data_IF_153053949261
#
_entry.id   IF_153053949261
#
_cell.length_a   1.000
_cell.length_b   1.000
_cell.length_c   1.000
_cell.angle_alpha   90.00
_cell.angle_beta   90.00
_cell.angle_gamma   90.00
#
_symmetry.space_group_name_H-M   'P 1'
#
loop_
_entity.id
_entity.type
_entity.pdbx_description
1 polymer ?
#
# COMPACT_ATOMS: atom_id res chain seq x y z
N UNK A 1 -12.83 -52.93 -12.23
CA UNK A 1 -14.36 -52.58 -10.74
C UNK A 1 -13.16 -51.33 -11.07
N UNK A 2 -13.87 -50.34 -10.86
CA UNK A 2 -13.11 -48.69 -10.93
C UNK A 2 -13.79 -48.02 -9.55
N UNK A 3 -12.33 -47.70 -8.54
CA UNK A 3 -13.18 -47.63 -7.02
C UNK A 3 -12.80 -46.01 -7.91
N UNK A 4 -13.65 -44.93 -7.92
CA UNK A 4 -13.75 -43.59 -8.13
C UNK A 4 -12.88 -42.60 -6.92
N UNK A 5 -11.88 -42.82 -6.67
CA UNK A 5 -11.19 -41.66 -5.44
C UNK A 5 -11.30 -40.26 -5.48
N UNK A 6 -12.53 -40.05 -5.15
CA UNK A 6 -12.70 -38.53 -5.21
C UNK A 6 -12.68 -37.66 -3.60
N UNK A 7 -11.23 -37.23 -4.48
CA UNK A 7 -10.89 -36.17 -3.20
C UNK A 7 -11.62 -34.58 -2.76
N UNK A 8 -12.30 -34.22 -2.00
CA UNK A 8 -12.77 -33.27 -1.42
C UNK A 8 -11.57 -32.22 -1.63
N UNK A 9 -12.36 -30.95 -1.08
CA UNK A 9 -11.64 -29.93 -0.96
C UNK A 9 -12.03 -29.73 0.66
N UNK A 10 -11.27 -29.00 0.99
CA UNK A 10 -11.66 -28.37 3.21
C UNK A 10 -12.26 -27.18 2.24
N UNK A 11 -13.63 -27.15 3.53
CA UNK A 11 -13.94 -25.77 3.53
C UNK A 11 -13.43 -25.13 4.29
N UNK A 12 -12.88 -24.04 4.10
CA UNK A 12 -12.27 -22.97 5.11
C UNK A 12 -13.01 -22.35 5.81
N UNK A 13 -14.19 -22.13 5.86
CA UNK A 13 -15.23 -21.61 7.27
C UNK A 13 -15.41 -22.99 8.20
N UNK A 14 -16.12 -24.30 7.20
CA UNK A 14 -16.64 -24.99 8.17
C UNK A 14 -15.68 -26.49 8.27
N UNK A 15 -14.37 -26.31 7.67
CA UNK A 15 -13.31 -27.39 7.89
C UNK A 15 -13.90 -28.89 7.25
N UNK A 16 -14.52 -29.14 6.55
CA UNK A 16 -15.51 -29.63 5.78
C UNK A 16 -14.88 -30.36 4.49
N UNK A 17 -14.77 -31.62 4.47
CA UNK A 17 -14.51 -32.08 2.61
C UNK A 17 -15.61 -32.70 2.32
N UNK A 18 -15.13 -31.04 0.88
CA UNK A 18 -16.59 -30.83 0.07
C UNK A 18 -15.90 -31.64 -1.36
N UNK A 19 -16.65 -32.54 -1.87
CA UNK A 19 -16.99 -32.68 -3.47
C UNK A 19 -16.56 -31.04 -4.44
N UNK A 20 -15.99 -31.46 -5.26
CA UNK A 20 -15.32 -30.29 -6.28
C UNK A 20 -16.53 -29.65 -7.04
N UNK A 21 -17.41 -30.75 -7.28
CA UNK A 21 -18.60 -30.48 -8.15
C UNK A 21 -19.49 -30.00 -7.29
N UNK A 22 -19.61 -30.03 -5.85
CA UNK A 22 -20.44 -28.95 -4.66
C UNK A 22 -20.28 -27.90 -4.36
N UNK A 23 -18.24 -27.70 -4.67
CA UNK A 23 -18.07 -26.75 -3.80
C UNK A 23 -19.02 -25.55 -3.93
N UNK A 24 -19.27 -25.08 -4.93
CA UNK A 24 -19.91 -23.91 -5.40
C UNK A 24 -21.28 -23.20 -4.77
N UNK A 25 -22.11 -24.48 -3.94
CA UNK A 25 -23.12 -25.08 -3.53
C UNK A 25 -23.23 -24.41 -2.08
N UNK A 26 -22.21 -25.61 -1.93
CA UNK A 26 -21.77 -25.23 -0.06
C UNK A 26 -20.66 -24.44 0.20
N UNK A 27 -20.34 -23.43 -0.66
CA UNK A 27 -19.97 -22.10 0.00
C UNK A 27 -20.53 -21.27 0.07
N UNK A 28 -21.66 -20.84 -1.23
CA UNK A 28 -22.78 -20.02 -0.62
C UNK A 28 -23.81 -20.54 0.48
N UNK A 29 -23.78 -21.58 1.18
CA UNK A 29 -24.59 -22.21 2.08
C UNK A 29 -24.20 -21.58 2.99
N UNK A 30 -22.72 -22.46 3.14
CA UNK A 30 -21.55 -22.09 4.24
C UNK A 30 -21.14 -20.54 4.76
N UNK A 31 -20.74 -19.79 4.00
CA UNK A 31 -21.09 -18.23 4.00
C UNK A 31 -22.43 -17.65 4.64
N UNK A 32 -23.19 -17.55 4.08
CA UNK A 32 -24.78 -17.35 4.53
C UNK A 32 -24.69 -18.22 6.20
N UNK A 33 -24.53 -19.42 6.44
CA UNK A 33 -24.79 -19.60 7.73
C UNK A 33 -23.83 -19.13 8.48
N UNK A 34 -22.16 -18.93 8.47
CA UNK A 34 -21.00 -18.23 9.45
C UNK A 34 -21.47 -16.63 9.26
N UNK A 35 -22.07 -15.66 8.18
CA UNK A 35 -22.70 -14.70 8.29
C UNK A 35 -23.29 -14.44 8.89
N UNK A 36 -24.85 -15.55 9.27
CA UNK A 36 -25.69 -15.36 10.56
C UNK A 36 -24.94 -15.82 12.09
N UNK A 37 -24.22 -16.43 11.96
CA UNK A 37 -23.39 -17.18 13.26
C UNK A 37 -22.88 -15.77 13.92
N UNK A 38 -22.13 -15.13 13.08
CA UNK A 38 -20.99 -13.84 13.48
C UNK A 38 -22.56 -12.51 13.89
N UNK A 39 -23.32 -12.93 13.27
CA UNK A 39 -24.59 -11.74 13.43
C UNK A 39 -24.84 -11.96 14.93
N UNK A 40 -25.34 -13.46 15.20
CA UNK A 40 -25.65 -13.49 16.59
C UNK A 40 -24.27 -13.69 17.42
N UNK A 41 -23.51 -13.82 16.96
CA UNK A 41 -22.40 -13.21 17.95
C UNK A 41 -22.02 -11.60 18.52
N UNK A 42 -22.56 -10.91 17.87
CA UNK A 42 -22.93 -9.41 17.93
C UNK A 42 -24.18 -9.10 18.97
N UNK A 43 -25.13 -9.99 19.54
CA UNK A 43 -26.03 -9.96 20.10
C UNK A 43 -26.01 -10.43 21.21
N UNK A 44 -24.83 -10.98 22.12
CA UNK A 44 -24.69 -11.32 23.34
C UNK A 44 -24.09 -12.65 23.57
N UNK A 45 -23.34 -13.32 23.64
CA UNK A 45 -22.66 -13.84 24.82
C UNK A 45 -21.28 -13.98 24.70
N UNK A 46 -19.91 -13.80 25.71
CA UNK A 46 -19.22 -14.07 25.90
C UNK A 46 -19.00 -15.96 25.80
N UNK A 47 -18.16 -16.09 24.40
CA UNK A 47 -17.60 -17.39 25.05
C UNK A 47 -16.12 -17.52 25.52
N UNK A 48 -15.76 -17.63 27.05
CA UNK A 48 -14.67 -17.53 27.45
C UNK A 48 -13.41 -18.64 27.21
N UNK A 49 -13.53 -18.88 26.12
CA UNK A 49 -12.58 -20.03 25.72
C UNK A 49 -11.42 -19.98 24.84
N UNK A 50 -11.02 -18.85 24.39
CA UNK A 50 -10.01 -18.72 24.14
C UNK A 50 -8.78 -17.53 24.53
N UNK A 51 -8.16 -18.12 25.59
CA UNK A 51 -7.06 -17.32 26.07
C UNK A 51 -5.85 -16.98 25.60
N UNK A 52 -5.70 -15.84 24.21
CA UNK A 52 -4.33 -16.12 24.08
C UNK A 52 -3.26 -15.37 25.19
N UNK A 53 -2.45 -16.09 25.75
CA UNK A 53 -1.57 -15.41 26.71
C UNK A 53 0.21 -14.91 25.60
N UNK A 54 0.36 -13.77 26.01
CA UNK A 54 1.61 -13.43 25.36
C UNK A 54 2.53 -13.02 26.92
N UNK A 55 3.65 -13.40 26.61
CA UNK A 55 4.79 -12.93 27.33
C UNK A 55 5.04 -11.29 27.31
N UNK A 56 4.86 -11.11 28.76
CA UNK A 56 5.22 -9.09 28.70
C UNK A 56 6.39 -8.73 28.31
N UNK A 57 6.76 -7.66 28.10
CA UNK A 57 8.25 -7.43 27.08
C UNK A 57 9.38 -6.89 28.68
N UNK A 58 8.76 -6.59 29.73
CA UNK A 58 9.32 -6.10 30.65
C UNK A 58 9.55 -7.18 31.14
N UNK A 59 9.11 -8.85 31.95
CA UNK A 59 9.15 -9.38 33.00
C UNK A 59 9.26 -10.61 32.47
N UNK A 60 8.52 -10.83 31.46
CA UNK A 60 8.30 -12.16 30.57
C UNK A 60 7.49 -13.13 30.98
N UNK A 61 6.50 -12.14 31.58
CA UNK A 61 5.15 -13.18 32.46
C UNK A 61 4.29 -13.95 31.05
N UNK A 62 3.85 -14.50 31.09
CA UNK A 62 2.27 -14.72 30.22
C UNK A 62 1.12 -13.95 30.62
N UNK A 63 0.45 -12.63 29.70
CA UNK A 63 -0.07 -12.17 30.22
C UNK A 63 -1.73 -12.52 29.20
N UNK A 64 -2.81 -12.73 29.66
CA UNK A 64 -4.19 -12.03 28.66
C UNK A 64 -4.08 -10.85 27.50
N UNK A 65 -4.04 -11.49 26.61
CA UNK A 65 -3.64 -10.11 25.57
C UNK A 65 -5.31 -9.00 25.82
N UNK A 66 -5.93 -9.20 26.81
CA UNK A 66 -6.74 -8.15 26.83
C UNK A 66 -6.25 -7.33 28.30
N UNK A 67 -5.73 -7.83 28.79
CA UNK A 67 -4.83 -7.38 30.18
C UNK A 67 -2.86 -6.76 29.92
N UNK A 68 -2.98 -7.22 28.41
CA UNK A 68 -1.27 -7.06 28.05
C UNK A 68 -1.19 -5.37 28.49
N UNK A 69 -2.09 -4.45 27.89
CA UNK A 69 -1.71 -3.08 28.01
C UNK A 69 -1.95 -2.78 29.60
N UNK A 70 -2.88 -3.00 30.27
CA UNK A 70 -2.71 -2.39 31.67
C UNK A 70 -1.53 -3.16 32.59
N UNK A 71 -1.37 -4.45 32.54
CA UNK A 71 -0.03 -5.10 32.58
C UNK A 71 1.54 -4.02 32.29
N UNK A 72 1.32 -4.07 31.23
CA UNK A 72 2.70 -3.41 30.71
C UNK A 72 2.77 -2.51 31.40
N UNK A 73 1.99 -1.10 31.71
CA UNK A 73 2.27 0.24 32.22
C UNK A 73 2.36 -0.39 33.61
N UNK A 74 1.69 -1.01 34.61
CA UNK A 74 2.19 -1.34 35.62
C UNK A 74 3.61 -2.15 36.18
N UNK A 75 4.11 -2.74 35.28
CA UNK A 75 5.68 -3.83 34.72
C UNK A 75 6.21 -2.54 34.55
N UNK A 76 6.32 -1.25 33.69
CA UNK A 76 7.25 -1.04 33.72
C UNK A 76 7.55 0.33 34.46
N UNK A 77 6.52 0.55 35.40
CA UNK A 77 6.86 1.29 36.66
C UNK A 77 7.47 0.55 38.09
N UNK A 78 7.44 -0.66 37.92
CA UNK A 78 7.89 -1.60 38.88
C UNK A 78 9.64 -1.66 38.56
N UNK A 79 10.25 -1.81 37.44
CA UNK A 79 11.17 -2.64 37.14
C UNK A 79 11.97 -0.81 37.09
N UNK A 80 11.52 0.46 37.20
CA UNK A 80 12.45 1.31 37.64
C UNK A 80 12.62 1.43 38.89
N UNK A 81 12.25 0.20 39.93
CA UNK A 81 12.82 0.72 41.71
C UNK A 81 13.69 -0.78 41.85
N UNK A 82 13.78 -2.03 41.28
CA UNK A 82 14.74 -2.98 41.01
C UNK A 82 15.91 -2.92 40.69
N UNK A 83 16.45 -2.40 40.99
CA UNK A 83 17.59 -2.23 40.41
C UNK A 83 19.05 -3.01 41.23
N UNK A 84 18.88 -3.66 42.11
CA UNK A 84 19.81 -4.44 43.04
C UNK A 84 19.53 -6.05 43.56
N UNK A 85 20.14 -6.46 41.90
CA UNK A 85 20.42 -8.46 42.25
C UNK A 85 20.11 -8.79 40.99
N UNK A 86 21.66 -8.82 39.42
CA UNK A 86 22.36 -10.31 39.54
C UNK A 86 23.67 -9.80 38.89
N UNK A 87 24.18 -9.76 38.82
CA UNK A 87 25.85 -9.60 38.39
C UNK A 87 26.18 -9.97 37.00
N UNK A 88 26.96 -9.66 36.21
CA UNK A 88 27.88 -9.42 35.19
C UNK A 88 28.04 -10.76 34.17
N UNK A 89 28.47 -10.01 33.05
CA UNK A 89 29.07 -10.70 31.67
C UNK A 89 29.47 -9.40 30.99
N UNK A 90 31.27 -8.97 31.25
CA UNK A 90 31.72 -8.54 30.06
C UNK A 90 31.59 -7.13 29.48
N UNK A 91 32.83 -6.13 29.92
CA UNK A 91 33.59 -5.34 29.11
C UNK A 91 32.89 -4.85 27.67
N UNK A 92 32.42 -3.17 27.96
CA UNK A 92 32.28 -2.21 27.24
C UNK A 92 32.61 -0.96 27.87
N UNK A 93 34.09 -0.22 27.57
CA UNK A 93 34.00 0.85 28.14
C UNK A 93 32.88 2.45 28.52
N UNK A 94 33.13 2.38 30.02
CA UNK A 94 33.44 3.35 30.10
C UNK A 94 33.09 4.76 29.72
N UNK A 95 32.49 5.34 29.83
CA UNK A 95 33.35 7.01 28.81
C UNK A 95 33.07 7.43 27.20
N UNK A 96 31.52 6.88 26.91
CA UNK A 96 31.30 6.84 25.76
C UNK A 96 30.36 8.48 26.06
N UNK A 97 30.84 9.50 25.16
CA UNK A 97 30.08 10.70 25.74
C UNK A 97 29.57 11.33 23.49
N UNK A 98 28.23 11.66 23.81
CA UNK A 98 27.48 11.54 22.19
C UNK A 98 27.02 12.92 22.53
N UNK A 99 26.77 13.62 21.18
CA UNK A 99 26.75 15.41 21.26
C UNK A 99 25.37 15.29 21.42
N UNK A 100 24.43 15.64 22.28
CA UNK A 100 23.03 16.27 22.63
C UNK A 100 22.91 16.95 21.09
N UNK A 101 21.79 16.53 20.40
CA UNK A 101 21.32 17.08 18.76
C UNK A 101 20.47 18.51 19.16
N UNK A 102 19.84 19.02 20.10
CA UNK A 102 19.37 20.29 20.76
C UNK A 102 20.02 21.38 21.70
N UNK A 103 21.63 20.81 22.05
CA UNK A 103 22.39 22.22 22.70
C UNK A 103 23.83 21.97 22.61
N UNK A 104 23.95 20.78 21.74
CA UNK A 104 25.17 20.56 21.15
C UNK A 104 26.27 19.60 22.55
N UNK A 105 26.05 19.91 23.39
CA UNK A 105 27.24 19.33 24.71
C UNK A 105 26.80 18.27 24.31
N UNK A 106 28.30 17.83 24.96
CA UNK A 106 28.59 16.39 24.97
C UNK A 106 28.19 15.27 25.97
N UNK A 107 27.24 14.57 25.85
CA UNK A 107 26.44 13.82 26.81
C UNK A 107 26.85 12.30 27.53
N UNK A 108 27.20 11.90 28.02
CA UNK A 108 27.12 10.20 29.05
C UNK A 108 25.91 9.94 28.36
N UNK A 109 26.54 8.74 27.75
CA UNK A 109 25.21 7.68 27.54
C UNK A 109 24.40 7.76 28.55
N UNK A 110 24.90 7.08 29.93
CA UNK A 110 23.96 6.71 30.82
C UNK A 110 23.17 8.52 31.33
N UNK A 111 23.21 9.51 31.07
CA UNK A 111 22.84 10.53 31.25
C UNK A 111 21.82 10.74 30.06
N UNK A 112 21.80 10.16 29.04
CA UNK A 112 21.82 11.13 27.21
C UNK A 112 20.11 11.21 27.75
N UNK A 113 19.46 9.69 28.18
CA UNK A 113 17.99 9.67 28.22
C UNK A 113 17.70 11.29 28.92
N UNK A 114 17.53 11.57 30.21
CA UNK A 114 17.19 12.26 30.86
C UNK A 114 17.91 13.58 30.16
N UNK A 115 18.75 14.29 29.91
CA UNK A 115 19.62 15.23 29.67
C UNK A 115 18.87 15.68 28.19
N UNK A 116 18.58 14.63 27.41
CA UNK A 116 17.99 15.42 26.31
C UNK A 116 16.13 15.70 26.33
N UNK A 117 15.19 14.69 27.28
CA UNK A 117 14.29 15.19 27.35
C UNK A 117 14.14 16.63 28.37
N UNK A 118 15.47 17.06 29.11
CA UNK A 118 15.21 18.45 29.68
C UNK A 118 15.80 19.44 28.80
N UNK A 119 16.45 18.94 27.49
CA UNK A 119 17.03 19.96 26.27
C UNK A 119 15.83 20.08 25.56
N UNK A 120 14.88 19.15 25.14
CA UNK A 120 13.72 19.19 24.53
C UNK A 120 12.87 20.23 25.08
N UNK A 121 12.48 19.66 26.16
CA UNK A 121 11.61 20.75 27.03
C UNK A 121 12.08 22.08 26.84
N UNK A 122 13.28 22.07 27.35
CA UNK A 122 13.75 24.24 26.98
C UNK A 122 13.63 24.62 25.96
N UNK A 123 14.33 23.95 24.75
CA UNK A 123 14.01 24.05 23.52
C UNK A 123 12.33 24.50 23.37
N UNK A 124 11.67 23.30 23.64
CA UNK A 124 10.02 23.85 23.96
C UNK A 124 9.78 25.36 24.21
N UNK A 125 10.27 25.10 25.43
CA UNK A 125 9.97 26.96 26.03
C UNK A 125 10.14 27.97 25.42
N UNK A 126 11.68 27.99 24.63
CA UNK A 126 12.81 29.13 24.08
C UNK A 126 11.71 28.88 22.79
N UNK A 127 11.20 28.13 21.73
CA UNK A 127 10.17 28.24 21.32
C UNK A 127 9.05 29.15 21.23
N UNK A 128 8.16 28.52 22.33
CA UNK A 128 6.89 29.20 22.88
C UNK A 128 7.04 30.39 23.49
N UNK A 129 8.30 30.64 23.79
CA UNK A 129 8.57 32.48 24.14
C UNK A 129 8.61 33.64 23.46
N UNK A 130 9.54 32.45 22.14
CA UNK A 130 9.96 33.47 20.60
C UNK A 130 8.26 33.59 19.78
N UNK A 131 7.79 32.35 19.80
CA UNK A 131 6.21 32.84 19.02
C UNK A 131 5.68 33.89 20.10
N UNK A 132 5.45 33.91 21.48
CA UNK A 132 4.75 34.60 22.51
C UNK A 132 5.51 36.61 22.09
N UNK A 133 7.16 36.40 22.15
CA UNK A 133 7.44 37.97 21.75
C UNK A 133 7.20 38.40 20.72
N UNK A 134 7.14 37.54 19.58
CA UNK A 134 6.85 37.91 17.55
C UNK A 134 5.29 37.79 17.97
N UNK A 135 4.25 37.67 18.80
CA UNK A 135 2.99 37.37 18.36
C UNK A 135 2.31 38.90 18.56
N UNK A 136 2.97 40.19 17.56
CA UNK A 136 1.88 40.67 16.36
C UNK A 136 1.56 39.87 15.20
N UNK A 137 0.83 39.01 15.53
CA UNK A 137 0.23 38.14 14.30
C UNK A 137 -0.79 39.67 13.98
N UNK A 138 -0.64 40.21 12.99
CA UNK A 138 -1.31 41.25 12.59
C UNK A 138 -2.53 40.40 12.01
N UNK A 139 -3.63 40.71 11.84
CA UNK A 139 -5.08 40.75 12.09
C UNK A 139 -5.09 40.34 10.50
N UNK A 140 -4.32 41.32 9.62
CA UNK A 140 -4.45 41.51 8.43
C UNK A 140 -4.13 40.23 7.46
N UNK A 141 -3.39 38.81 7.98
CA UNK A 141 -3.15 37.82 6.78
C UNK A 141 -4.42 37.23 7.00
N UNK A 142 -4.78 37.06 5.49
CA UNK A 142 -6.36 36.77 5.29
C UNK A 142 -5.43 35.63 4.68
N UNK A 143 -6.21 34.14 5.25
CA UNK A 143 -5.83 33.10 4.55
C UNK A 143 -6.95 32.26 3.35
N UNK A 144 -6.79 32.15 1.73
CA UNK A 144 -7.62 31.97 1.35
C UNK A 144 -8.21 30.44 1.24
N UNK A 145 -9.54 30.32 1.48
CA UNK A 145 -10.28 29.16 1.59
C UNK A 145 -9.79 27.99 0.54
N UNK A 146 -8.95 27.26 -0.01
CA UNK A 146 -9.21 26.01 -0.81
C UNK A 146 -10.67 25.86 -1.68
N UNK A 147 -11.35 25.89 -1.39
CA UNK A 147 -12.92 25.59 -1.08
C UNK A 147 -13.34 26.26 -2.20
N UNK A 148 -13.94 27.60 -0.92
CA UNK A 148 -14.55 28.26 -1.33
C UNK A 148 -13.97 29.99 -2.23
N UNK A 149 -12.48 29.63 -1.91
CA UNK A 149 -11.71 30.99 -2.34
C UNK A 149 -11.94 32.24 -1.65
N UNK A 150 -12.67 32.46 -0.91
CA UNK A 150 -12.43 33.41 -0.12
C UNK A 150 -11.37 33.54 1.10
N UNK A 151 -10.57 34.75 1.59
CA UNK A 151 -10.15 34.65 2.31
C UNK A 151 -10.79 35.28 3.92
N UNK A 152 -9.28 34.54 5.09
CA UNK A 152 -10.18 34.82 6.09
C UNK A 152 -8.86 34.90 7.35
N UNK A 153 -9.37 35.89 8.06
CA UNK A 153 -8.10 35.84 9.39
C UNK A 153 -7.70 34.58 9.82
N UNK A 154 -6.19 34.30 9.95
CA UNK A 154 -5.71 33.11 10.75
C UNK A 154 -7.01 32.64 11.80
N UNK A 155 -7.38 33.35 12.55
CA UNK A 155 -8.13 33.18 13.62
C UNK A 155 -9.55 32.45 13.47
N UNK A 156 -10.02 32.58 12.11
CA UNK A 156 -11.14 32.49 11.61
C UNK A 156 -11.22 31.39 10.24
N UNK A 157 -10.03 30.84 9.75
CA UNK A 157 -9.72 30.10 8.86
C UNK A 157 -9.87 29.05 9.23
N UNK A 158 -9.59 28.24 10.79
CA UNK A 158 -9.95 27.23 10.71
C UNK A 158 -11.33 26.43 11.17
N UNK A 159 -12.20 27.24 11.67
CA UNK A 159 -13.41 27.04 11.81
C UNK A 159 -14.37 27.21 10.86
N UNK A 160 -14.17 28.07 9.86
CA UNK A 160 -14.22 28.78 8.49
C UNK A 160 -14.09 27.01 7.42
N UNK A 161 -12.99 26.67 7.53
CA UNK A 161 -12.68 25.82 6.85
C UNK A 161 -13.55 24.37 7.33
N UNK A 162 -13.68 24.12 8.77
CA UNK A 162 -14.53 23.18 9.16
C UNK A 162 -15.90 23.23 8.60
N UNK A 163 -16.32 24.94 8.72
CA UNK A 163 -17.91 24.85 8.20
C UNK A 163 -17.94 24.75 6.40
N UNK A 164 -16.78 25.09 5.88
CA UNK A 164 -16.71 25.51 4.46
C UNK A 164 -16.92 23.69 3.71
N UNK A 165 -16.15 22.71 4.60
CA UNK A 165 -15.73 21.37 3.83
C UNK A 165 -17.45 20.91 4.40
N UNK A 166 -17.94 20.78 5.85
CA UNK A 166 -19.34 20.58 6.11
C UNK A 166 -20.53 21.06 4.73
N UNK A 167 -20.47 22.38 4.65
CA UNK A 167 -21.42 22.87 3.48
C UNK A 167 -20.76 22.75 2.06
N UNK A 168 -19.37 21.97 1.72
CA UNK A 168 -19.38 21.09 0.79
C UNK A 168 -20.15 19.71 0.53
N UNK A 169 -19.75 19.26 2.08
CA UNK A 169 -20.21 17.93 2.16
C UNK A 169 -21.79 17.92 2.32
N UNK A 170 -22.52 18.73 2.38
CA UNK A 170 -23.88 18.84 2.12
C UNK A 170 -24.36 19.05 1.28
N UNK A 171 -23.92 20.01 0.31
CA UNK A 171 -24.12 20.47 -1.02
C UNK A 171 -24.07 19.14 -2.34
N UNK A 172 -23.15 18.57 -1.43
CA UNK A 172 -22.85 17.12 -2.44
C UNK A 172 -24.27 15.72 -1.69
N UNK A 173 -25.18 16.04 -0.77
CA UNK A 173 -25.39 15.26 -0.37
C UNK A 173 -27.39 15.59 -1.13
N UNK A 174 -27.34 16.58 -1.90
CA UNK A 174 -28.64 16.68 -2.83
C UNK A 174 -28.05 17.34 -3.92
N UNK A 175 -27.77 15.62 -4.71
CA UNK A 175 -27.38 15.60 -6.41
C UNK A 175 -26.01 15.25 -6.79
N UNK A 176 -25.50 14.55 -6.80
CA UNK A 176 -24.68 13.37 -8.07
C UNK A 176 -23.62 13.47 -6.81
N UNK A 177 -23.45 12.23 -6.07
CA UNK A 177 -22.25 11.45 -5.81
C UNK A 177 -21.43 11.75 -6.89
N UNK A 178 -20.16 11.95 -6.80
CA UNK A 178 -19.37 11.58 -7.62
C UNK A 178 -18.38 10.64 -7.83
N UNK A 179 -19.43 10.06 -8.71
CA UNK A 179 -19.07 9.13 -9.58
C UNK A 179 -17.62 9.63 -10.34
N UNK A 180 -16.43 9.33 -9.98
CA UNK A 180 -15.26 8.83 -10.42
C UNK A 180 -15.32 7.78 -11.49
N UNK A 181 -15.64 8.16 -12.91
CA UNK A 181 -15.78 7.07 -13.70
C UNK A 181 -15.16 6.12 -13.35
N UNK A 182 -15.28 4.59 -13.62
CA UNK A 182 -14.27 3.43 -13.79
C UNK A 182 -14.30 3.09 -15.33
N UNK A 183 -12.91 2.11 -16.01
CA UNK A 183 -13.97 2.29 -17.47
C UNK A 183 -15.01 1.93 -17.63
N UNK A 184 -15.61 1.98 -18.82
CA UNK A 184 -17.17 1.33 -18.96
C UNK A 184 -16.89 -0.51 -19.32
N UNK A 185 -15.50 -0.42 -19.70
CA UNK A 185 -15.64 -1.98 -20.18
C UNK A 185 -15.11 -2.97 -19.04
N UNK A 186 -15.34 -2.10 -17.77
CA UNK A 186 -15.07 -3.24 -16.63
C UNK A 186 -16.38 -3.60 -16.10
N UNK A 187 -16.19 -4.60 -15.62
CA UNK A 187 -17.64 -4.97 -14.98
C UNK A 187 -17.72 -4.72 -13.85
N UNK A 188 -19.12 -4.30 -13.69
CA UNK A 188 -19.80 -3.18 -12.57
C UNK A 188 -20.62 -3.99 -11.67
N UNK A 189 -20.74 -5.49 -12.10
CA UNK A 189 -21.40 -5.92 -10.93
C UNK A 189 -20.45 -6.56 -9.64
N UNK A 190 -19.37 -6.00 -9.83
CA UNK A 190 -19.08 -6.42 -8.34
C UNK A 190 -18.88 -5.43 -7.52
N UNK A 191 -19.34 -4.89 -6.25
CA UNK A 191 -19.00 -4.41 -5.52
C UNK A 191 -17.65 -3.95 -4.76
N UNK A 192 -17.35 -5.27 -4.89
CA UNK A 192 -15.23 -5.15 -4.33
C UNK A 192 -14.18 -4.27 -4.93
N UNK A 193 -13.52 -3.53 -4.22
CA UNK A 193 -12.36 -2.54 -4.74
C UNK A 193 -11.36 -3.36 -5.65
N UNK A 194 -11.49 -5.01 -5.80
CA UNK A 194 -10.30 -5.47 -6.22
C UNK A 194 -11.21 -6.89 -7.04
N UNK A 195 -11.51 -6.74 -7.83
CA UNK A 195 -11.88 -8.38 -8.68
C UNK A 195 -10.39 -8.27 -9.99
N UNK A 196 -10.71 -10.04 -10.01
CA UNK A 196 -10.11 -10.32 -11.53
C UNK A 196 -11.27 -10.93 -12.55
N UNK A 197 -11.45 -10.48 -13.26
CA UNK A 197 -12.14 -10.95 -14.55
C UNK A 197 -11.40 -11.66 -15.85
N UNK A 198 -11.40 -13.11 -16.13
CA UNK A 198 -10.63 -13.84 -16.90
C UNK A 198 -11.87 -13.21 -18.04
N UNK A 199 -10.98 -12.46 -19.48
CA UNK A 199 -11.48 -12.26 -20.48
C UNK A 199 -11.73 -13.93 -21.44
N UNK A 200 -12.74 -13.70 -22.30
CA UNK A 200 -12.86 -14.58 -23.42
C UNK A 200 -12.09 -14.35 -24.18
N UNK A 201 -11.57 -15.68 -25.15
CA UNK A 201 -11.09 -15.44 -25.94
C UNK A 201 -10.91 -14.93 -27.27
N UNK A 202 -12.55 -15.01 -27.72
CA UNK A 202 -13.30 -13.98 -28.77
C UNK A 202 -13.60 -12.73 -28.54
N UNK A 203 -13.28 -12.30 -27.66
CA UNK A 203 -13.77 -10.65 -27.19
C UNK A 203 -12.58 -9.93 -27.85
N UNK A 204 -12.63 -8.48 -28.41
CA UNK A 204 -11.87 -7.38 -28.69
C UNK A 204 -10.83 -7.46 -27.95
N UNK A 205 -11.19 -7.54 -26.63
CA UNK A 205 -10.27 -6.75 -25.44
C UNK A 205 -8.99 -7.83 -25.30
N UNK A 206 -9.33 -9.43 -25.45
CA UNK A 206 -8.37 -10.40 -25.09
C UNK A 206 -7.46 -10.12 -26.49
N UNK A 207 -7.70 -9.90 -27.84
CA UNK A 207 -7.48 -10.11 -29.17
C UNK A 207 -5.97 -8.78 -28.53
N UNK A 208 -6.59 -7.99 -28.39
CA UNK A 208 -5.74 -6.48 -27.78
C UNK A 208 -5.07 -6.87 -27.42
N UNK A 209 -5.25 -7.64 -26.45
CA UNK A 209 -3.77 -8.07 -24.97
C UNK A 209 -2.79 -8.94 -25.74
N UNK A 210 -3.93 -10.43 -26.56
CA UNK A 210 -3.28 -11.32 -27.33
C UNK A 210 -2.21 -11.02 -28.18
N UNK A 211 -2.54 -9.77 -28.70
CA UNK A 211 -1.68 -9.25 -30.08
C UNK A 211 -1.02 -8.40 -29.70
N UNK A 212 -0.63 -7.73 -28.77
CA UNK A 212 0.33 -6.89 -28.23
C UNK A 212 1.60 -8.00 -27.51
N UNK A 213 1.15 -9.38 -27.04
CA UNK A 213 2.42 -9.96 -26.34
C UNK A 213 2.24 -10.98 -27.82
N UNK A 214 1.88 -11.40 -28.40
CA UNK A 214 2.61 -12.33 -29.92
C UNK A 214 3.45 -11.28 -30.81
N UNK A 215 3.21 -9.94 -30.82
CA UNK A 215 4.18 -8.85 -31.45
C UNK A 215 5.88 -9.81 -31.28
N UNK A 216 6.01 -9.80 -29.84
CA UNK A 216 7.20 -10.80 -29.88
C UNK A 216 7.67 -11.53 -29.20
N UNK A 217 6.61 -12.61 -28.92
CA UNK A 217 6.33 -13.71 -27.95
C UNK A 217 5.85 -14.90 -28.86
N UNK A 218 5.56 -14.67 -30.82
CA UNK A 218 4.95 -15.58 -30.97
C UNK A 218 4.75 -17.20 -30.71
N UNK A 219 5.31 -17.61 -30.30
CA UNK A 219 5.47 -19.13 -29.83
C UNK A 219 5.38 -19.47 -28.58
N UNK A 220 4.56 -18.41 -27.77
CA UNK A 220 4.11 -18.91 -26.77
C UNK A 220 2.94 -19.07 -26.55
N UNK A 221 2.35 -19.61 -25.72
CA UNK A 221 0.75 -20.17 -25.96
C UNK A 221 0.10 -19.45 -24.60
N UNK A 222 -0.54 -17.94 -24.49
CA UNK A 222 -1.44 -17.74 -23.74
C UNK A 222 -2.09 -18.51 -23.06
N UNK A 223 -2.70 -19.54 -22.09
CA UNK A 223 -3.37 -19.82 -21.07
C UNK A 223 -4.38 -19.43 -20.85
N UNK A 224 -4.59 -17.90 -20.26
CA UNK A 224 -5.58 -17.04 -19.85
C UNK A 224 -4.82 -15.54 -19.57
N UNK A 225 -5.85 -14.66 -19.93
CA UNK A 225 -5.75 -13.39 -19.76
C UNK A 225 -6.71 -12.79 -18.92
N UNK A 226 -6.35 -12.29 -17.54
CA UNK A 226 -7.14 -11.42 -16.79
C UNK A 226 -7.22 -10.07 -16.51
N UNK A 227 -8.79 -9.36 -16.59
CA UNK A 227 -8.53 -8.17 -16.42
C UNK A 227 -8.41 -7.68 -14.64
N UNK A 228 -7.48 -7.60 -14.40
CA UNK A 228 -7.07 -6.52 -12.82
C UNK A 228 -8.31 -5.40 -12.88
N UNK A 229 -9.54 -5.58 -11.89
CA UNK A 229 -10.66 -4.33 -11.74
C UNK A 229 -9.94 -3.79 -10.37
N UNK A 230 -9.23 -3.14 -9.72
CA UNK A 230 -8.60 -2.49 -8.48
C UNK A 230 -9.12 -1.06 -9.02
N UNK A 231 -10.46 -0.80 -8.14
CA UNK A 231 -10.79 0.46 -8.25
C UNK A 231 -10.01 1.17 -7.55
N UNK A 232 -9.09 1.60 -6.33
CA UNK A 232 -8.46 2.26 -5.59
C UNK A 232 -7.28 2.11 -5.98
N UNK A 233 -6.90 1.90 -6.93
CA UNK A 233 -5.50 1.92 -7.99
C UNK A 233 -5.94 2.52 -9.06
N UNK A 234 -6.73 2.31 -9.79
CA UNK A 234 -7.18 2.88 -10.81
C UNK A 234 -7.45 4.60 -10.47
N UNK A 235 -7.83 5.11 -9.23
CA UNK A 235 -8.72 6.17 -9.44
C UNK A 235 -7.20 7.21 -9.23
N UNK A 236 -6.34 6.22 -7.96
CA UNK A 236 -5.10 6.75 -8.21
C UNK A 236 -4.12 7.15 -9.56
N UNK A 237 -4.26 6.42 -10.21
CA UNK A 237 -3.57 6.47 -11.54
C UNK A 237 -4.29 7.58 -12.58
N UNK A 238 -5.75 7.75 -12.32
CA UNK A 238 -6.48 8.29 -13.65
C UNK A 238 -6.70 9.96 -13.13
N UNK A 239 -6.13 9.80 -11.71
CA UNK A 239 -5.94 11.24 -11.67
C UNK A 239 -4.70 11.92 -11.67
N UNK A 240 -3.83 10.68 -11.82
CA UNK A 240 -2.05 11.28 -11.60
C UNK A 240 -1.77 10.87 -13.12
N UNK A 241 -3.00 10.54 -13.98
CA UNK A 241 -2.95 10.69 -15.74
C UNK A 241 -3.43 11.75 -16.31
N UNK A 242 -4.30 12.68 -15.64
CA UNK A 242 -4.63 14.03 -15.12
C UNK A 242 -3.55 15.07 -15.25
N UNK A 243 -2.85 15.03 -14.58
CA UNK A 243 -2.05 15.71 -14.14
C UNK A 243 -0.86 15.72 -15.20
N UNK A 244 -0.70 14.35 -16.03
CA UNK A 244 0.25 14.27 -16.90
C UNK A 244 -0.60 15.12 -18.22
N UNK A 245 -2.19 14.69 -18.64
CA UNK A 245 -2.20 15.60 -19.36
C UNK A 245 -2.13 17.08 -19.62
N UNK A 246 -2.49 17.43 -18.37
CA UNK A 246 -2.30 18.79 -18.10
C UNK A 246 -1.15 20.12 -18.31
N UNK A 247 0.37 18.85 -17.97
CA UNK A 247 1.83 19.08 -17.75
C UNK A 247 2.03 19.22 -19.69
N UNK A 248 1.48 18.41 -20.37
CA UNK A 248 2.16 17.72 -21.66
C UNK A 248 0.77 18.03 -22.80
N UNK A 249 0.08 18.95 -22.22
CA UNK A 249 -1.12 19.02 -23.40
C UNK A 249 -1.76 17.75 -24.22
N UNK A 250 -1.18 16.82 -24.02
CA UNK A 250 -1.18 15.11 -23.83
C UNK A 250 -1.38 13.83 -23.81
N UNK A 251 -2.24 12.72 -23.53
CA UNK A 251 -1.37 11.46 -22.93
C UNK A 251 -0.73 11.16 -23.34
N UNK A 252 0.61 10.79 -22.20
CA UNK A 252 1.97 10.09 -22.56
C UNK A 252 1.54 8.44 -22.00
N UNK A 253 -0.02 8.13 -21.85
CA UNK A 253 0.34 6.77 -21.70
C UNK A 253 1.11 5.65 -22.30
N UNK A 254 1.49 4.80 -21.89
CA UNK A 254 2.08 3.58 -23.07
C UNK A 254 1.65 1.99 -22.44
N UNK A 255 1.73 1.42 -23.25
CA UNK A 255 1.06 0.22 -22.90
C UNK A 255 2.00 -0.42 -22.35
N UNK A 256 2.95 -0.98 -21.46
CA UNK A 256 4.52 -1.75 -21.42
C UNK A 256 4.06 -3.47 -20.56
N UNK A 257 5.03 -3.87 -20.59
CA UNK A 257 5.24 -5.11 -20.01
C UNK A 257 6.30 -5.13 -18.77
N UNK A 258 5.41 -6.04 -18.13
CA UNK A 258 6.25 -6.23 -16.50
C UNK A 258 6.21 -7.92 -16.11
N UNK A 259 7.39 -8.31 -16.49
CA UNK A 259 7.36 -9.87 -16.11
C UNK A 259 7.67 -9.87 -14.72
N UNK A 260 6.83 -10.88 -13.70
CA UNK A 260 7.03 -11.19 -12.09
C UNK A 260 7.26 -12.56 -12.24
N UNK A 261 7.68 -12.89 -10.80
CA UNK A 261 7.26 -14.26 -10.29
C UNK A 261 6.08 -14.44 -10.27
N UNK A 262 5.45 -15.79 -10.01
CA UNK A 262 4.49 -16.11 -9.73
C UNK A 262 4.20 -15.92 -7.99
N UNK A 263 5.21 -15.51 -7.10
CA UNK A 263 4.80 -14.98 -5.92
C UNK A 263 4.26 -13.76 -5.78
N UNK A 264 5.11 -12.98 -6.41
CA UNK A 264 4.61 -11.93 -6.44
C UNK A 264 3.02 -10.96 -7.19
N UNK A 265 2.54 -11.50 -7.44
CA UNK A 265 1.35 -11.20 -8.75
C UNK A 265 0.07 -11.04 -7.56
N UNK A 266 0.01 -11.66 -6.49
CA UNK A 266 -0.56 -11.50 -5.87
C UNK A 266 -0.77 -9.46 -5.20
N UNK A 267 0.46 -9.68 -4.61
CA UNK A 267 0.93 -8.65 -4.26
C UNK A 267 0.79 -7.36 -5.22
N UNK A 268 1.51 -7.18 -6.38
CA UNK A 268 1.22 -6.49 -7.61
C UNK A 268 -0.13 -6.54 -7.55
N UNK A 269 -1.26 -7.55 -7.47
CA UNK A 269 -2.90 -7.22 -7.63
C UNK A 269 -2.94 -5.94 -6.62
N UNK A 270 -2.72 -6.59 -5.19
CA UNK A 270 -3.60 -5.85 -3.93
C UNK A 270 -2.80 -4.48 -3.74
N UNK A 271 -1.18 -4.13 -4.12
CA UNK A 271 -0.58 -3.27 -3.88
C UNK A 271 -0.30 -2.17 -5.10
N UNK A 272 -0.48 -2.78 -6.22
CA UNK A 272 -0.10 -2.04 -7.50
C UNK A 272 1.53 -2.08 -7.75
N UNK A 273 2.47 -1.68 -8.69
CA UNK A 273 3.87 -1.49 -8.20
C UNK A 273 3.89 -0.07 -7.34
N UNK A 274 3.82 -1.01 -6.19
CA UNK A 274 4.45 -0.44 -4.75
C UNK A 274 6.02 -0.34 -4.97
N UNK A 275 6.44 1.13 -4.63
CA UNK A 275 8.26 1.44 -4.95
C UNK A 275 9.11 0.50 -3.62
N UNK A 276 8.06 0.14 -2.35
CA UNK A 276 9.22 -0.66 -1.79
C UNK A 276 9.52 -2.09 -2.35
N UNK A 277 8.82 -2.29 -3.50
CA UNK A 277 9.27 -3.61 -4.51
C UNK A 277 10.21 -3.54 -5.41
N UNK A 278 10.62 -1.83 -5.46
CA UNK A 278 11.32 -1.35 -6.84
C UNK A 278 12.74 -1.95 -6.35
N UNK A 279 13.07 -2.41 -7.39
CA UNK A 279 14.82 -3.69 -8.26
C UNK A 279 15.68 -2.47 -8.67
N UNK A 280 16.71 -2.42 -8.39
CA UNK A 280 17.70 -1.77 -8.75
C UNK A 280 18.76 -2.49 -9.47
N UNK A 281 18.70 -1.51 -10.95
CA UNK A 281 19.13 -1.82 -12.07
C UNK A 281 19.69 -0.65 -12.44
N UNK A 282 20.13 -0.99 -14.21
CA UNK A 282 21.28 0.03 -14.86
C UNK A 282 20.16 1.09 -14.68
N UNK A 283 19.17 1.21 -15.12
CA UNK A 283 18.34 3.11 -15.02
C UNK A 283 18.06 3.34 -13.68
N UNK A 284 18.13 2.64 -12.71
CA UNK A 284 17.34 2.92 -11.41
C UNK A 284 17.32 1.94 -10.32
N UNK A 285 16.71 2.94 -9.30
CA UNK A 285 16.29 1.74 -8.21
C UNK A 285 14.45 2.54 -8.34
N UNK A 286 13.39 1.41 -8.90
CA UNK A 286 12.31 1.25 -9.43
C UNK A 286 11.74 -0.01 -10.13
N UNK A 287 10.34 0.74 -10.54
CA UNK A 287 9.45 -0.55 -11.37
C UNK A 287 10.07 -0.57 -12.80
N UNK A 288 10.47 -1.14 -13.38
CA UNK A 288 10.68 -1.55 -14.69
C UNK A 288 9.66 -2.15 -15.73
N UNK A 289 9.62 -1.40 -16.80
CA UNK A 289 8.27 -1.84 -17.91
C UNK A 289 9.21 -2.16 -18.93
N UNK A 290 8.73 -2.73 -19.88
CA UNK A 290 9.71 -2.99 -21.36
C UNK A 290 8.31 -3.00 -22.10
N UNK A 291 8.96 -2.19 -23.24
CA UNK A 291 8.12 -1.80 -24.61
C UNK A 291 7.99 -3.38 -25.29
N UNK A 292 7.92 -4.63 -25.07
CA UNK A 292 7.90 -6.08 -25.09
C UNK A 292 8.03 -6.79 -24.47
N UNK A 293 7.18 -7.79 -24.67
CA UNK A 293 6.81 -8.74 -24.11
C UNK A 293 8.10 -9.81 -24.08
N UNK A 294 8.77 -10.05 -24.69
CA UNK A 294 9.97 -10.57 -25.20
C UNK A 294 11.32 -10.18 -23.83
N UNK A 295 11.20 -8.80 -24.26
CA UNK A 295 12.13 -8.44 -22.74
C UNK A 295 11.69 -8.84 -21.66
N UNK A 296 10.35 -8.38 -21.06
CA UNK A 296 9.66 -9.24 -19.91
C UNK A 296 9.88 -10.51 -19.83
N UNK A 297 9.72 -11.39 -20.73
CA UNK A 297 9.90 -12.67 -20.40
C UNK A 297 11.06 -13.47 -19.66
N UNK A 298 12.12 -12.47 -19.83
CA UNK A 298 13.56 -13.15 -19.26
C UNK A 298 13.41 -12.38 -17.84
N UNK A 299 12.34 -12.00 -17.17
CA UNK A 299 12.35 -11.52 -15.73
C UNK A 299 11.21 -12.55 -14.72
N UNK A 300 10.49 -13.06 -16.31
CA UNK A 300 9.35 -14.08 -15.53
C UNK A 300 10.42 -15.57 -14.78
N UNK A 301 9.68 -16.28 -14.52
CA UNK A 301 10.27 -17.37 -13.85
C UNK A 301 8.73 -18.83 -13.90
N UNK A 302 8.70 -20.01 -14.33
CA UNK A 302 7.98 -20.92 -14.50
C UNK A 302 7.29 -21.34 -13.54
N UNK A 303 6.42 -21.05 -12.84
CA UNK A 303 5.60 -21.97 -11.70
C UNK A 303 5.67 -23.51 -11.68
N UNK A 304 5.33 -24.46 -10.54
CA UNK A 304 5.60 -25.23 -10.60
C UNK A 304 4.56 -26.09 -11.38
N UNK A 305 3.31 -25.20 -12.10
CA UNK A 305 2.74 -26.11 -13.13
C UNK A 305 3.17 -25.41 -14.56
N UNK A 306 4.77 -25.01 -14.53
CA UNK A 306 5.71 -24.79 -15.84
C UNK A 306 4.81 -23.38 -16.18
N UNK A 307 3.74 -22.61 -15.65
CA UNK A 307 3.39 -21.15 -16.13
C UNK A 307 4.00 -20.17 -15.62
N UNK A 308 4.28 -19.04 -16.78
CA UNK A 308 4.94 -17.88 -16.36
C UNK A 308 3.65 -16.49 -16.71
N UNK A 309 4.06 -16.00 -15.87
CA UNK A 309 2.79 -14.74 -15.67
C UNK A 309 3.66 -12.78 -15.74
N UNK A 310 2.59 -12.36 -16.66
CA UNK A 310 3.48 -10.48 -16.86
C UNK A 310 2.26 -9.86 -16.78
N UNK A 311 2.48 -9.26 -16.36
CA UNK A 311 1.73 -7.87 -16.13
C UNK A 311 1.59 -7.10 -17.54
N UNK A 312 0.03 -6.69 -18.74
CA UNK A 312 0.16 -5.54 -19.35
C UNK A 312 0.03 -4.57 -18.91
N UNK A 313 0.22 -3.18 -18.24
CA UNK A 313 0.52 -2.30 -17.42
C UNK A 313 0.13 -0.96 -18.69
N UNK A 314 -0.83 -0.12 -17.85
CA UNK A 314 -0.48 1.44 -18.61
C UNK A 314 0.44 1.94 -17.59
N UNK A 315 1.01 3.01 -18.45
CA UNK A 315 2.54 3.62 -17.43
C UNK A 315 2.34 4.98 -18.40
N UNK A 316 2.42 6.11 -17.21
CA UNK A 316 2.46 6.92 -17.89
C UNK A 316 4.37 7.73 -17.73
N UNK A 317 4.54 7.74 -19.21
CA UNK A 317 6.15 8.02 -19.41
C UNK A 317 6.49 9.37 -19.24
N UNK A 318 5.60 10.43 -19.61
CA UNK A 318 5.62 12.09 -19.56
C UNK A 318 7.49 12.59 -20.40
N UNK A 319 8.15 12.89 -19.80
CA UNK A 319 9.35 13.16 -19.90
C UNK A 319 10.66 12.18 -19.35
N UNK A 320 10.89 11.26 -20.34
CA UNK A 320 12.20 10.46 -20.09
C UNK A 320 14.29 11.19 -19.98
N UNK A 321 14.64 10.39 -18.90
CA UNK A 321 16.11 10.75 -19.17
C UNK A 321 16.84 9.70 -18.91
N UNK A 322 18.15 9.70 -18.94
CA UNK A 322 19.11 8.30 -19.03
C UNK A 322 19.16 8.63 -17.55
N UNK A 323 18.84 7.15 -16.82
CA UNK A 323 18.86 7.10 -15.38
C UNK A 323 20.34 6.55 -15.23
N UNK A 324 20.49 6.07 -13.89
CA UNK A 324 21.82 5.24 -13.94
C UNK A 324 21.59 4.03 -12.36
N UNK A 325 22.50 3.35 -12.05
CA UNK A 325 22.00 2.54 -10.24
C UNK A 325 21.72 3.06 -9.24
N UNK A 326 22.48 4.51 -9.05
CA UNK A 326 22.23 5.08 -8.24
C UNK A 326 20.77 5.91 -8.06
N UNK A 327 20.02 5.89 -9.40
CA UNK A 327 18.58 7.03 -9.16
C UNK A 327 17.73 6.35 -8.72
N UNK A 328 17.50 7.26 -7.25
CA UNK A 328 16.30 6.87 -7.00
C UNK A 328 15.30 7.60 -6.58
N UNK A 329 14.70 8.61 -7.47
CA UNK A 329 13.70 9.62 -7.83
C UNK A 329 14.27 9.79 -9.55
N UNK A 330 13.16 10.07 -10.33
CA UNK A 330 13.61 10.75 -11.07
C UNK A 330 14.32 12.27 -11.18
N UNK A 331 15.40 12.08 -12.02
CA UNK A 331 15.87 13.73 -12.09
C UNK A 331 15.06 14.86 -12.15
N UNK A 332 15.31 15.77 -11.52
CA UNK A 332 14.14 16.98 -11.85
C UNK A 332 13.95 17.55 -13.04
N UNK A 333 12.60 17.43 -13.36
CA UNK A 333 12.15 18.02 -14.70
C UNK A 333 11.86 16.73 -15.77
N UNK A 334 12.15 15.25 -15.10
CA UNK A 334 11.77 13.70 -16.06
C UNK A 334 11.06 13.68 -15.17
N UNK A 335 10.08 12.39 -15.49
CA UNK A 335 8.53 11.81 -15.23
C UNK A 335 9.46 10.33 -14.90
N UNK A 336 10.42 9.62 -15.85
CA UNK A 336 10.81 8.09 -16.13
C UNK A 336 12.52 8.23 -16.58
N UNK A 337 12.99 7.59 -16.03
CA UNK A 337 14.64 7.05 -16.31
C UNK A 337 14.64 5.75 -17.68
N UNK A 338 15.28 5.74 -18.59
CA UNK A 338 15.66 4.88 -19.18
C UNK A 338 15.56 5.27 -20.91
N UNK A 339 14.69 4.61 -21.37
CA UNK A 339 14.44 4.95 -23.29
C UNK A 339 15.11 3.78 -24.05
N UNK A 340 13.94 3.97 -25.17
CA UNK A 340 14.03 2.77 -26.13
C UNK A 340 13.07 1.21 -26.41
N UNK A 341 13.84 0.60 -25.20
CA UNK A 341 13.17 -0.67 -25.12
C UNK A 341 12.59 -0.63 -23.76
N UNK A 342 13.10 -0.09 -22.20
CA UNK A 342 12.34 -0.24 -21.24
C UNK A 342 12.28 1.30 -20.33
N UNK A 343 11.38 1.41 -19.65
CA UNK A 343 11.31 2.99 -18.69
C UNK A 343 11.22 2.20 -17.50
N UNK A 344 11.70 3.20 -16.66
CA UNK A 344 11.68 3.02 -14.93
C UNK A 344 10.58 3.92 -14.59
N UNK A 345 9.56 3.35 -13.84
CA UNK A 345 8.72 4.77 -12.89
C UNK A 345 9.33 4.78 -10.84
N UNK A 346 9.04 6.11 -10.43
CA UNK A 346 9.61 6.05 -9.47
C UNK A 346 8.22 6.64 -8.06
N UNK A 347 6.99 6.56 -8.82
CA UNK A 347 5.76 6.71 -8.20
C UNK A 347 4.93 5.92 -8.27
N UNK A 348 4.14 5.17 -7.28
CA UNK A 348 2.94 4.43 -6.95
C UNK A 348 1.75 4.11 -8.10
N UNK A 349 1.47 5.86 -8.33
CA UNK A 349 0.27 5.82 -9.17
C UNK A 349 0.89 6.06 -10.70
N UNK A 350 2.21 5.74 -10.92
CA UNK A 350 2.71 6.16 -12.37
C UNK A 350 2.60 4.97 -13.01
N UNK A 351 1.34 3.48 -13.21
CA UNK A 351 1.41 2.38 -13.76
C UNK A 351 0.11 2.10 -12.91
N UNK A 352 -0.42 1.51 -13.97
CA UNK A 352 -1.56 0.63 -13.43
C UNK A 352 -1.55 -0.83 -14.05
N UNK A 353 -1.62 -1.70 -13.34
CA UNK A 353 -1.63 -3.31 -14.07
C UNK A 353 -2.37 -3.91 -14.67
N UNK A 354 -3.31 -3.41 -15.69
CA UNK A 354 -4.75 -3.90 -15.95
C UNK A 354 -4.85 -5.38 -15.99
N UNK A 355 -3.76 -6.22 -16.75
CA UNK A 355 -3.84 -7.15 -17.20
C UNK A 355 -2.92 -8.49 -17.25
N UNK A 356 -3.11 -9.41 -16.25
CA UNK A 356 -2.46 -10.14 -16.04
C UNK A 356 -2.22 -11.36 -16.99
N UNK A 357 -1.44 -11.78 -17.77
CA UNK A 357 -1.16 -12.69 -18.61
C UNK A 357 -0.42 -13.56 -17.85
N UNK A 358 -1.10 -15.08 -18.25
CA UNK A 358 -0.20 -16.37 -18.17
C UNK A 358 -0.52 -17.14 -18.88
N UNK A 359 0.97 -17.57 -19.20
CA UNK A 359 1.27 -18.43 -20.38
C UNK A 359 2.26 -19.70 -19.42
N UNK A 360 2.43 -20.40 -21.16
CA UNK A 360 4.08 -21.33 -21.33
C UNK A 360 5.09 -20.88 -22.59
#
# INVERSE_FOLDING_TARGET
MNESNTSGIPCEYCNAQINVNDWQSHLRQCIDEHGKRIEKLKDGIHDDSIIELIPCEYCDKQINIHDLEYHSRQCANTTKRDSNHIKNNENVSMDALIPCEYCGDQVNIEDWSWHTEQCQEAEKQRIENRIRQNAVISNDILIPCEICKESFPFQDFEAHQTECQRKQAASFSAGAVGIFPLPDYWDQSSLHNLSRYILQPNTEEYKFVADNFHKTLPSNQIVQIERIQNRRWYRQYDAHKDDFIERYGTSTEQWLFHGCKSQSVDAIISDCFNRSHAVRCAAGQGIYFATQASTSHSYTQPDSNNLRHMFMARVLIGKTTAGSQSTRVCPPGFDTTGGGTMFVTYHDAQAYGEYLIVFR
#
